data_IF_253050275349
#
_entry.id   IF_253050275349
#
_cell.length_a   1.000
_cell.length_b   1.000
_cell.length_c   1.000
_cell.angle_alpha   90.00
_cell.angle_beta   90.00
_cell.angle_gamma   90.00
#
_symmetry.space_group_name_H-M   'P 1'
#
loop_
_entity.id
_entity.type
_entity.pdbx_description
1 polymer ?
#
# COMPACT_ATOMS: atom_id res chain seq x y z
N UNK A 1 -12.55 63.29 -34.92
CA UNK A 1 -11.87 62.78 -33.81
C UNK A 1 -12.30 62.02 -32.45
N UNK A 2 -13.56 61.89 -32.24
CA UNK A 2 -14.14 60.67 -31.59
C UNK A 2 -14.06 59.23 -31.97
N UNK A 3 -14.37 59.23 -33.36
CA UNK A 3 -13.89 57.96 -33.89
C UNK A 3 -12.51 57.56 -33.98
N UNK A 4 -11.69 58.36 -34.10
CA UNK A 4 -10.13 57.89 -33.97
C UNK A 4 -9.65 57.53 -32.78
N UNK A 5 -10.04 58.05 -31.57
CA UNK A 5 -10.54 57.90 -30.42
C UNK A 5 -10.93 56.49 -29.72
N UNK A 6 -11.96 55.99 -30.27
CA UNK A 6 -12.53 55.01 -30.30
C UNK A 6 -11.50 53.61 -30.69
N UNK A 7 -11.02 54.04 -32.24
CA UNK A 7 -10.07 52.88 -32.92
C UNK A 7 -9.08 52.31 -32.07
N UNK A 8 -8.00 53.44 -31.79
CA UNK A 8 -7.16 53.64 -30.68
C UNK A 8 -7.36 52.92 -29.02
N UNK A 9 -8.43 52.98 -28.94
CA UNK A 9 -8.60 52.64 -27.45
C UNK A 9 -9.35 50.66 -27.98
N UNK A 10 -9.69 50.47 -29.03
CA UNK A 10 -10.06 48.89 -29.46
C UNK A 10 -8.41 48.36 -29.69
N UNK A 11 -7.86 49.12 -30.16
CA UNK A 11 -6.58 48.37 -30.40
C UNK A 11 -5.20 48.05 -29.26
N UNK A 12 -5.39 48.63 -28.12
CA UNK A 12 -5.26 48.74 -26.83
C UNK A 12 -5.82 48.01 -26.50
N UNK A 13 -7.22 47.47 -26.45
CA UNK A 13 -7.33 46.30 -25.72
C UNK A 13 -6.77 44.53 -26.73
N UNK A 14 -6.58 44.65 -27.69
CA UNK A 14 -6.15 43.13 -28.04
C UNK A 14 -4.63 42.53 -27.76
N UNK A 15 -3.97 43.92 -26.54
CA UNK A 15 -2.81 43.18 -26.30
C UNK A 15 -3.12 42.31 -24.88
N UNK A 16 -3.72 41.01 -25.07
CA UNK A 16 -3.58 40.28 -24.28
C UNK A 16 -2.63 39.11 -24.65
N UNK A 17 -1.60 39.19 -23.93
CA UNK A 17 -0.37 38.56 -24.23
C UNK A 17 -0.45 37.07 -23.55
N UNK A 18 -1.06 36.25 -24.34
CA UNK A 18 -1.42 34.77 -24.24
C UNK A 18 -0.25 34.09 -24.02
N UNK A 19 0.09 33.81 -22.80
CA UNK A 19 1.38 33.21 -22.06
C UNK A 19 1.46 31.74 -23.24
N UNK A 20 2.50 31.88 -23.70
CA UNK A 20 2.93 30.80 -24.24
C UNK A 20 3.04 29.26 -23.72
N UNK A 21 3.17 28.00 -24.52
CA UNK A 21 3.32 27.06 -23.71
C UNK A 21 4.90 26.79 -22.48
N UNK A 22 5.63 27.52 -23.42
CA UNK A 22 6.78 27.57 -23.29
C UNK A 22 7.02 28.43 -22.06
N UNK A 23 6.54 29.66 -21.45
CA UNK A 23 6.27 30.59 -20.62
C UNK A 23 5.93 29.54 -19.74
N UNK A 24 4.79 29.49 -19.05
CA UNK A 24 3.70 28.42 -18.69
C UNK A 24 5.04 27.65 -18.16
N UNK A 25 5.50 26.74 -18.78
CA UNK A 25 6.55 25.59 -18.75
C UNK A 25 7.58 26.24 -17.40
N UNK A 26 8.27 27.14 -18.22
CA UNK A 26 8.97 27.71 -16.95
C UNK A 26 8.65 28.24 -15.87
N UNK A 27 7.33 28.99 -15.86
CA UNK A 27 6.98 29.18 -15.13
C UNK A 27 6.57 27.97 -13.93
N UNK A 28 5.97 26.80 -14.16
CA UNK A 28 5.50 25.84 -13.37
C UNK A 28 6.87 24.77 -12.91
N UNK A 29 8.12 25.20 -13.79
CA UNK A 29 9.22 24.55 -13.84
C UNK A 29 9.75 25.48 -11.92
N UNK A 30 9.83 26.80 -12.04
CA UNK A 30 10.08 27.70 -11.23
C UNK A 30 9.34 27.62 -10.15
N UNK A 31 7.80 27.38 -10.11
CA UNK A 31 7.14 27.06 -8.84
C UNK A 31 7.36 25.55 -8.40
N UNK A 32 7.50 24.53 -9.28
CA UNK A 32 7.94 23.27 -8.52
C UNK A 32 9.40 23.07 -8.14
N UNK A 33 9.99 24.12 -8.46
CA UNK A 33 11.46 24.41 -7.18
C UNK A 33 11.19 24.86 -6.26
N UNK A 34 10.59 25.58 -5.83
CA UNK A 34 9.76 26.61 -4.82
C UNK A 34 9.54 25.67 -4.16
N UNK A 35 8.39 24.97 -4.10
CA UNK A 35 7.12 23.99 -3.46
C UNK A 35 8.34 22.41 -2.82
N UNK A 36 9.08 22.15 -3.66
CA UNK A 36 9.88 21.29 -3.51
C UNK A 36 11.32 21.93 -2.28
N UNK A 37 11.68 22.77 -2.57
CA UNK A 37 12.26 23.46 -1.41
C UNK A 37 11.41 24.20 0.03
N UNK A 38 10.50 24.23 -0.16
CA UNK A 38 9.45 24.75 0.97
C UNK A 38 8.75 22.96 1.88
N UNK A 39 8.94 21.73 1.30
CA UNK A 39 8.49 20.64 1.16
C UNK A 39 6.99 20.61 1.09
N UNK A 40 6.29 21.30 0.67
CA UNK A 40 5.15 21.30 0.18
C UNK A 40 4.25 20.65 -0.96
N UNK A 41 4.33 19.80 -0.49
CA UNK A 41 3.47 18.18 -1.03
C UNK A 41 2.68 18.60 -1.89
N UNK A 42 1.69 19.04 -1.73
CA UNK A 42 0.54 19.75 -2.30
C UNK A 42 1.10 20.85 -3.40
N UNK A 43 1.43 21.61 -3.76
CA UNK A 43 2.16 22.60 -4.58
C UNK A 43 3.09 22.10 -4.84
N UNK A 44 3.62 20.69 -4.66
CA UNK A 44 4.55 19.68 -5.82
C UNK A 44 3.81 19.09 -6.87
N UNK A 45 2.54 18.66 -6.22
CA UNK A 45 1.72 17.71 -7.29
C UNK A 45 0.75 18.68 -7.58
N UNK A 46 0.49 19.68 -7.67
CA UNK A 46 -0.06 21.04 -8.51
C UNK A 46 1.39 21.17 -9.86
N UNK A 47 2.18 21.08 -9.20
CA UNK A 47 3.06 21.64 -10.39
C UNK A 47 3.23 20.49 -11.15
N UNK A 48 3.56 19.21 -11.00
CA UNK A 48 3.70 18.11 -11.84
C UNK A 48 2.23 17.90 -12.58
N UNK A 49 1.02 18.07 -12.11
CA UNK A 49 0.06 17.70 -12.99
C UNK A 49 -0.28 19.18 -13.98
N UNK A 50 0.06 20.29 -13.88
CA UNK A 50 -0.20 21.78 -14.74
C UNK A 50 1.50 20.89 -15.59
N UNK A 51 3.01 20.77 -15.22
CA UNK A 51 4.00 20.63 -16.46
C UNK A 51 3.52 18.99 -16.99
N UNK A 52 2.92 18.13 -16.78
CA UNK A 52 2.28 17.05 -17.72
C UNK A 52 1.26 17.42 -18.49
N UNK A 53 0.35 18.39 -18.65
CA UNK A 53 -0.92 19.02 -19.10
C UNK A 53 -0.03 20.04 -20.29
N UNK A 54 1.15 20.87 -19.65
CA UNK A 54 1.91 21.08 -21.01
C UNK A 54 3.06 20.22 -21.68
N UNK A 55 3.06 19.23 -20.93
CA UNK A 55 4.49 18.35 -21.69
C UNK A 55 3.95 17.03 -20.94
N UNK A 56 3.34 16.08 -21.69
CA UNK A 56 3.26 14.56 -20.76
C UNK A 56 4.33 13.81 -20.60
N UNK A 57 4.83 13.40 -19.70
CA UNK A 57 5.91 12.40 -19.00
C UNK A 57 5.67 11.38 -18.37
N UNK A 58 6.17 10.01 -19.20
CA UNK A 58 5.63 9.20 -18.26
C UNK A 58 6.67 9.02 -16.65
N UNK A 59 8.41 9.54 -16.74
CA UNK A 59 8.62 9.92 -15.23
C UNK A 59 8.16 11.01 -14.49
N UNK A 60 7.03 11.36 -15.04
CA UNK A 60 5.98 12.84 -14.19
C UNK A 60 5.15 11.99 -13.95
N UNK A 61 4.51 11.24 -13.92
CA UNK A 61 3.14 10.41 -13.93
C UNK A 61 3.75 9.53 -12.85
N UNK A 62 4.88 8.84 -12.66
CA UNK A 62 5.28 8.05 -12.00
C UNK A 62 5.01 9.07 -10.56
N UNK A 63 6.07 9.43 -10.28
CA UNK A 63 6.24 11.05 -9.46
C UNK A 63 5.31 11.36 -8.89
N UNK A 64 3.80 11.63 -9.40
CA UNK A 64 3.13 11.86 -8.99
C UNK A 64 2.52 10.92 -8.49
N UNK A 65 1.92 9.82 -9.17
CA UNK A 65 1.58 8.58 -8.62
C UNK A 65 2.05 8.40 -7.21
N UNK A 66 3.07 8.64 -7.04
CA UNK A 66 3.96 7.80 -5.73
C UNK A 66 3.61 8.95 -4.71
N UNK A 67 3.66 10.40 -5.06
CA UNK A 67 3.25 11.00 -4.39
C UNK A 67 1.75 11.38 -3.62
N UNK A 68 0.97 11.08 -4.40
CA UNK A 68 -0.50 10.50 -3.83
C UNK A 68 -0.68 9.29 -3.31
N UNK A 69 0.17 8.69 -3.69
CA UNK A 69 0.30 7.33 -2.72
C UNK A 69 0.88 7.91 -1.17
N UNK A 70 2.02 8.76 -0.99
CA UNK A 70 2.03 8.59 0.27
C UNK A 70 1.45 9.91 0.85
N UNK A 71 0.63 10.16 0.50
CA UNK A 71 -0.53 11.61 0.79
C UNK A 71 -1.69 10.32 0.93
N UNK A 72 -1.91 8.99 1.02
CA UNK A 72 -3.07 8.80 0.96
C UNK A 72 -4.14 8.50 -0.02
N UNK A 73 -3.31 8.99 -1.16
CA UNK A 73 -4.75 9.41 -2.34
C UNK A 73 -4.75 8.52 -3.36
N UNK A 74 -4.95 7.37 -2.62
CA UNK A 74 -4.74 5.68 -3.03
C UNK A 74 -5.30 5.73 -4.85
N UNK A 75 -6.88 6.10 -4.75
CA UNK A 75 -7.32 6.42 -6.06
C UNK A 75 -6.72 7.08 -7.19
N UNK A 76 -6.57 8.44 -6.42
CA UNK A 76 -5.80 9.35 -7.46
C UNK A 76 -4.56 8.65 -8.37
N UNK A 77 -3.30 8.14 -7.24
CA UNK A 77 -2.44 7.46 -7.70
C UNK A 77 -2.71 6.19 -8.66
N UNK A 78 -3.78 5.63 -8.18
CA UNK A 78 -4.36 4.85 -9.70
C UNK A 78 -5.12 5.51 -10.88
N UNK A 79 -5.70 6.52 -10.95
CA UNK A 79 -5.97 6.93 -11.85
C UNK A 79 -4.73 7.65 -12.57
N UNK A 80 -4.02 8.08 -11.99
CA UNK A 80 -2.46 8.37 -12.71
C UNK A 80 -1.81 7.54 -13.16
N UNK A 81 -2.10 6.14 -12.98
CA UNK A 81 -0.97 5.42 -13.93
C UNK A 81 -1.65 3.65 -14.16
N UNK A 82 -2.87 3.89 -13.76
CA UNK A 82 -3.73 2.94 -13.82
C UNK A 82 -3.75 1.82 -12.95
N UNK A 83 -4.48 0.69 -13.45
CA UNK A 83 -4.78 -0.25 -12.32
C UNK A 83 -4.20 -1.91 -12.95
N UNK A 84 -4.02 -1.47 -14.00
CA UNK A 84 -3.75 -3.04 -15.60
C UNK A 84 -2.00 -2.83 -15.20
N UNK A 85 -2.45 -4.28 -15.39
CA UNK A 85 -0.60 -4.86 -15.49
C UNK A 85 0.20 -4.68 -16.59
N UNK A 86 1.39 -3.93 -16.58
CA UNK A 86 2.15 -3.47 -17.97
C UNK A 86 3.17 -4.28 -17.25
N UNK A 87 3.62 -4.71 -18.29
CA UNK A 87 5.11 -5.53 -18.48
C UNK A 87 6.31 -4.15 -18.48
N UNK A 88 5.97 -3.29 -19.18
CA UNK A 88 7.20 -1.84 -18.71
C UNK A 88 6.80 -0.93 -17.48
N UNK A 89 6.22 -1.09 -16.46
CA UNK A 89 5.76 -0.60 -15.24
C UNK A 89 7.14 -0.63 -14.40
N UNK A 90 7.98 0.40 -14.31
CA UNK A 90 8.80 0.44 -13.45
C UNK A 90 8.32 -0.19 -11.76
N UNK A 91 9.38 -0.50 -11.07
CA UNK A 91 8.95 -1.03 -9.99
C UNK A 91 8.51 -0.26 -8.88
N UNK A 92 8.61 1.14 -9.29
CA UNK A 92 7.87 2.18 -8.43
C UNK A 92 6.37 2.21 -9.05
N UNK A 93 6.46 1.76 -10.05
CA UNK A 93 4.56 1.54 -10.69
C UNK A 93 3.96 0.13 -9.89
N UNK A 94 4.88 -0.60 -9.77
CA UNK A 94 4.33 -1.86 -9.82
C UNK A 94 3.81 -1.75 -8.19
N UNK A 95 4.99 -1.01 -7.40
CA UNK A 95 4.15 -0.85 -5.97
C UNK A 95 3.50 0.33 -5.15
N UNK A 96 3.29 1.09 -6.64
CA UNK A 96 2.28 2.26 -6.19
C UNK A 96 0.99 2.10 -6.12
N UNK A 97 0.68 0.44 -7.52
CA UNK A 97 -0.24 0.17 -7.97
C UNK A 97 -0.77 -0.72 -6.44
N UNK A 98 0.13 -2.06 -5.98
CA UNK A 98 0.20 -3.01 -5.18
C UNK A 98 -0.51 -2.47 -3.79
N UNK A 99 -0.06 -1.27 -3.12
CA UNK A 99 -0.15 -0.62 -2.12
C UNK A 99 -1.28 0.25 -2.31
N UNK A 100 -1.87 0.94 -3.13
CA UNK A 100 -2.60 1.67 -3.58
C UNK A 100 -3.99 0.27 -3.54
N UNK A 101 -4.03 -0.38 -3.91
CA UNK A 101 -5.22 -1.55 -4.46
C UNK A 101 -5.01 -2.36 -3.06
N UNK A 102 -4.19 -2.70 -2.44
CA UNK A 102 -4.42 -2.98 -0.78
C UNK A 102 -4.91 -1.91 0.07
N UNK A 103 -4.89 -0.46 0.18
CA UNK A 103 -5.45 0.34 0.87
C UNK A 103 -6.67 0.47 0.62
N UNK A 104 -7.44 0.01 -0.61
CA UNK A 104 -8.41 0.24 -0.98
C UNK A 104 -9.36 -0.94 -1.16
N UNK A 105 -8.60 -2.27 0.05
CA UNK A 105 -8.98 -3.72 0.02
C UNK A 105 -9.79 -3.98 -1.25
N UNK A 106 -8.24 -3.96 -1.72
CA UNK A 106 -8.60 -4.57 -3.16
C UNK A 106 -7.59 -6.21 -3.03
N UNK A 107 -7.71 -6.86 -2.37
CA UNK A 107 -6.36 -7.74 -2.01
C UNK A 107 -5.92 -8.79 -3.44
N UNK A 108 -7.11 -9.25 -3.70
CA UNK A 108 -6.98 -10.23 -5.43
C UNK A 108 -6.27 -8.95 -6.50
N UNK A 109 -6.47 -7.50 -6.59
CA UNK A 109 -5.74 -6.90 -7.84
C UNK A 109 -4.50 -6.54 -7.10
N UNK A 110 -4.51 -6.22 -5.45
CA UNK A 110 -2.97 -6.13 -5.04
C UNK A 110 -1.97 -7.07 -5.40
N UNK A 111 -2.17 -8.35 -4.77
CA UNK A 111 -1.48 -9.61 -5.64
C UNK A 111 -1.03 -10.22 -6.59
N UNK A 112 -1.79 -9.62 -7.37
CA UNK A 112 -1.25 -9.11 -9.12
C UNK A 112 0.23 -8.58 -9.44
N UNK A 113 -0.13 -7.33 -8.17
CA UNK A 113 1.29 -6.24 -8.46
C UNK A 113 2.33 -6.76 -7.83
N UNK A 114 1.71 -7.36 -6.28
CA UNK A 114 2.66 -8.03 -5.48
C UNK A 114 3.68 -9.08 -5.89
N UNK A 115 3.27 -10.04 -6.86
CA UNK A 115 3.29 -10.82 -7.84
C UNK A 115 4.48 -11.09 -8.30
N UNK A 116 4.61 -9.47 -8.96
CA UNK A 116 5.32 -9.50 -10.31
C UNK A 116 6.57 -8.59 -9.22
N UNK A 117 6.41 -7.75 -8.29
CA UNK A 117 7.51 -7.14 -7.08
C UNK A 117 8.54 -8.47 -6.70
N UNK A 118 7.20 -9.64 -6.41
CA UNK A 118 8.28 -10.58 -5.90
C UNK A 118 9.19 -11.73 -7.02
N UNK A 119 8.35 -11.51 -7.91
CA UNK A 119 9.14 -12.18 -8.90
C UNK A 119 10.48 -11.51 -8.98
N UNK A 120 10.64 -10.02 -9.86
CA UNK A 120 11.80 -9.26 -9.80
C UNK A 120 12.72 -9.44 -8.54
N UNK A 121 12.13 -9.23 -7.45
CA UNK A 121 13.36 -8.86 -5.95
C UNK A 121 12.41 -10.19 -5.14
N UNK A 122 12.60 -11.00 -4.62
CA UNK A 122 12.14 -12.00 -3.50
C UNK A 122 12.55 -11.31 -2.05
N UNK A 123 11.89 -10.97 -1.51
CA UNK A 123 12.23 -11.13 -0.09
C UNK A 123 10.97 -10.89 1.09
N UNK A 124 11.39 -10.85 2.15
CA UNK A 124 10.47 -11.51 3.20
C UNK A 124 9.60 -10.66 3.54
N UNK A 125 9.56 -9.36 3.28
CA UNK A 125 8.10 -8.48 3.44
C UNK A 125 7.45 -8.60 2.42
N UNK A 126 7.86 -8.90 1.48
CA UNK A 126 6.85 -9.15 0.31
C UNK A 126 6.19 -10.40 0.49
N UNK A 127 6.97 -11.62 1.05
CA UNK A 127 6.54 -12.50 1.43
C UNK A 127 5.54 -12.78 2.01
N UNK A 128 5.46 -11.97 3.71
CA UNK A 128 4.59 -11.45 4.33
C UNK A 128 3.46 -11.05 3.96
N UNK A 129 3.18 -10.20 3.26
CA UNK A 129 2.08 -9.18 2.87
C UNK A 129 1.49 -9.96 1.61
N UNK A 130 2.06 -11.08 0.80
CA UNK A 130 1.16 -11.38 0.11
C UNK A 130 0.41 -12.85 0.83
N UNK A 131 1.43 -13.34 1.74
CA UNK A 131 0.49 -14.38 2.68
C UNK A 131 -0.67 -14.11 2.90
N UNK A 132 -0.51 -12.88 4.48
CA UNK A 132 -1.93 -12.35 4.56
C UNK A 132 -2.78 -11.67 3.69
N UNK A 133 -2.48 -11.58 2.19
CA UNK A 133 -3.60 -11.39 1.39
C UNK A 133 -3.76 -12.14 0.85
N UNK A 134 -3.16 -13.51 0.92
CA UNK A 134 -4.10 -15.08 0.12
C UNK A 134 -4.64 -15.63 1.42
N UNK A 135 -4.35 -15.31 2.76
CA UNK A 135 -5.63 -15.88 3.44
C UNK A 135 -6.60 -15.45 3.24
N UNK A 136 -6.83 -13.95 3.60
CA UNK A 136 -7.47 -13.21 3.29
C UNK A 136 -8.90 -13.46 2.11
N UNK A 137 -8.00 -13.57 1.05
CA UNK A 137 -8.77 -14.33 -0.42
C UNK A 137 -9.29 -15.67 -0.04
N UNK A 138 -8.74 -16.26 0.55
CA UNK A 138 -8.57 -18.17 0.53
C UNK A 138 -7.86 -18.87 -0.11
N UNK A 139 -7.00 -18.60 -0.65
CA UNK A 139 -5.94 -18.93 -1.73
C UNK A 139 -4.70 -19.64 -0.15
N UNK A 140 -5.40 -20.42 0.18
CA UNK A 140 -4.28 -21.04 1.45
C UNK A 140 -2.90 -22.06 0.95
N UNK A 141 -3.11 -22.35 -0.15
CA UNK A 141 -2.06 -23.14 -0.82
C UNK A 141 -0.46 -21.90 -1.11
N UNK A 142 -1.13 -21.05 -1.74
CA UNK A 142 -0.44 -19.73 -1.87
C UNK A 142 -0.16 -18.67 -0.48
N UNK A 143 -0.74 -18.75 0.34
CA UNK A 143 -0.17 -18.34 1.49
C UNK A 143 0.96 -19.19 2.43
N UNK A 144 0.53 -20.87 2.31
CA UNK A 144 1.56 -21.39 2.73
C UNK A 144 3.45 -21.16 2.12
N UNK A 145 2.95 -21.08 0.67
CA UNK A 145 4.36 -21.06 0.58
C UNK A 145 4.93 -19.53 0.31
N UNK A 146 4.22 -18.57 0.97
CA UNK A 146 5.09 -17.27 1.14
C UNK A 146 4.99 -17.28 2.55
N UNK A 147 4.76 -17.96 3.43
CA UNK A 147 4.90 -18.48 4.63
C UNK A 147 6.75 -19.32 4.90
N UNK A 148 6.38 -19.67 4.15
CA UNK A 148 7.45 -20.78 4.09
C UNK A 148 8.72 -20.33 3.78
N UNK A 149 8.58 -19.43 2.53
CA UNK A 149 9.73 -18.85 2.24
C UNK A 149 9.94 -17.89 3.23
N UNK A 150 9.09 -17.22 3.59
CA UNK A 150 9.58 -16.30 5.03
C UNK A 150 10.05 -16.46 6.33
N UNK A 151 9.63 -17.91 6.54
CA UNK A 151 10.53 -18.17 7.53
C UNK A 151 11.36 -19.16 7.33
N UNK A 152 11.98 -19.31 6.30
CA UNK A 152 13.03 -19.60 5.71
C UNK A 152 14.15 -18.58 5.69
N UNK A 153 13.91 -17.52 5.32
CA UNK A 153 14.73 -16.76 4.88
C UNK A 153 15.04 -14.80 5.47
N UNK A 154 14.11 -15.28 6.69
CA UNK A 154 13.65 -14.14 7.99
C UNK A 154 15.37 -14.32 8.66
N UNK A 155 15.69 -13.05 8.69
CA UNK A 155 16.92 -12.66 9.76
C UNK A 155 16.65 -11.98 11.18
N UNK A 156 17.11 -12.61 12.33
CA UNK A 156 16.84 -11.97 13.55
C UNK A 156 16.90 -10.73 13.78
N UNK A 157 16.97 -9.48 13.03
CA UNK A 157 17.08 -7.84 12.68
C UNK A 157 15.88 -7.36 12.11
N UNK A 158 15.11 -8.34 11.08
CA UNK A 158 13.92 -8.00 10.65
C UNK A 158 12.72 -7.83 11.90
N UNK A 159 12.40 -6.98 11.54
CA UNK A 159 11.21 -6.25 12.27
C UNK A 159 9.89 -5.68 11.76
N UNK A 160 8.67 -5.67 11.55
CA UNK A 160 7.69 -5.00 11.27
C UNK A 160 6.58 -4.28 12.21
N UNK A 161 6.76 -3.05 11.63
CA UNK A 161 5.77 -1.95 12.10
C UNK A 161 4.39 -2.93 12.21
N UNK A 162 3.35 -2.29 13.36
CA UNK A 162 1.78 -2.42 13.25
C UNK A 162 1.27 -1.29 13.75
N UNK A 163 -0.01 -1.17 13.23
CA UNK A 163 -0.73 0.17 13.69
C UNK A 163 -2.63 0.25 14.23
N UNK A 164 -2.85 -1.28 14.33
CA UNK A 164 -3.58 -1.42 14.78
C UNK A 164 -3.86 -1.12 16.57
N UNK A 165 -3.43 -0.18 17.06
CA UNK A 165 -3.22 0.35 18.20
C UNK A 165 -3.41 1.48 17.95
N UNK A 166 -3.87 2.08 19.63
CA UNK A 166 -3.23 3.52 19.36
C UNK A 166 -2.10 4.20 18.89
N UNK A 167 -1.15 3.34 19.70
CA UNK A 167 0.78 3.93 19.71
C UNK A 167 0.31 2.49 17.99
N UNK A 168 1.13 3.21 17.25
CA UNK A 168 2.34 1.96 16.04
C UNK A 168 3.30 1.43 17.54
N UNK A 169 3.13 0.12 16.81
CA UNK A 169 4.62 -0.70 17.64
C UNK A 169 5.23 -1.85 17.06
N UNK A 170 6.29 -2.01 16.97
CA UNK A 170 7.48 -3.31 16.31
C UNK A 170 7.44 -4.14 17.02
N UNK A 171 6.86 -5.75 16.28
CA UNK A 171 7.59 -6.84 16.04
C UNK A 171 8.46 -7.58 15.62
N UNK A 172 9.52 -8.61 15.91
CA UNK A 172 10.15 -9.10 15.08
C UNK A 172 8.79 -10.15 13.93
N UNK A 173 9.83 -9.94 12.78
CA UNK A 173 9.43 -10.71 11.60
C UNK A 173 8.74 -11.84 11.17
N UNK A 174 9.70 -12.74 12.53
CA UNK A 174 9.56 -13.86 12.65
C UNK A 174 8.78 -14.16 13.09
N UNK A 175 8.01 -13.58 14.38
CA UNK A 175 6.90 -13.57 15.09
C UNK A 175 5.77 -13.10 14.30
N UNK A 176 5.84 -12.00 13.29
CA UNK A 176 4.70 -11.88 12.35
C UNK A 176 4.32 -12.72 11.50
N UNK A 177 5.40 -14.17 10.68
CA UNK A 177 5.22 -15.16 9.99
C UNK A 177 4.80 -15.73 10.78
N UNK A 178 5.02 -16.49 12.25
CA UNK A 178 4.49 -17.50 12.94
C UNK A 178 2.84 -17.62 13.23
N UNK A 179 2.91 -15.98 13.48
CA UNK A 179 0.82 -15.51 13.84
C UNK A 179 0.52 -15.79 12.45
N UNK A 180 1.00 -15.41 11.14
CA UNK A 180 0.04 -15.59 10.23
C UNK A 180 0.14 -17.21 9.85
N UNK A 181 1.04 -18.18 9.91
CA UNK A 181 0.89 -19.60 10.06
C UNK A 181 -0.10 -20.12 11.02
N UNK A 182 -0.25 -19.59 12.26
CA UNK A 182 -1.18 -19.95 13.15
C UNK A 182 -2.82 -19.33 12.50
N UNK A 183 -2.94 -18.23 12.18
CA UNK A 183 -3.79 -17.82 11.33
C UNK A 183 -4.38 -18.45 10.02
N UNK A 184 -3.17 -19.20 8.82
CA UNK A 184 -3.60 -19.87 7.94
C UNK A 184 -4.05 -21.46 8.40
N UNK A 185 -3.28 -22.10 9.57
CA UNK A 185 -3.43 -23.19 10.40
C UNK A 185 -4.78 -23.42 10.81
N UNK A 186 -5.55 -22.09 11.59
CA UNK A 186 -6.73 -21.94 11.69
C UNK A 186 -8.05 -21.99 10.44
N UNK A 187 -7.44 -21.53 9.56
CA UNK A 187 -8.48 -20.87 7.80
C UNK A 187 -8.20 -22.42 7.18
N UNK A 188 -7.44 -23.25 7.16
CA UNK A 188 -7.51 -25.09 6.99
C UNK A 188 -8.78 -25.73 7.35
N UNK A 189 -8.91 -25.78 8.68
CA UNK A 189 -9.47 -26.59 9.48
C UNK A 189 -9.84 -25.44 10.77
N UNK A 190 -11.31 -24.98 10.82
CA UNK A 190 -11.32 -23.96 12.06
C UNK A 190 -11.67 -24.83 13.35
N UNK A 191 -11.75 -25.96 13.27
CA UNK A 191 -12.37 -26.87 14.34
C UNK A 191 -11.29 -27.55 14.48
N UNK A 192 -10.52 -28.52 13.89
CA UNK A 192 -9.60 -29.95 13.71
C UNK A 192 -8.37 -28.60 14.67
N UNK A 193 -8.19 -27.72 14.21
CA UNK A 193 -6.66 -27.08 14.39
C UNK A 193 -6.53 -25.80 15.13
N UNK A 194 -7.44 -25.70 16.24
CA UNK A 194 -7.41 -24.89 17.04
C UNK A 194 -6.03 -24.65 17.85
N UNK A 195 -6.08 -26.11 18.17
CA UNK A 195 -5.22 -26.39 19.21
C UNK A 195 -3.45 -25.76 18.20
N UNK A 196 -3.17 -26.66 17.37
CA UNK A 196 -2.35 -25.79 16.71
C UNK A 196 -2.01 -24.71 16.20
N UNK A 197 -3.27 -24.10 15.92
CA UNK A 197 -3.19 -22.69 16.13
C UNK A 197 -2.91 -21.57 17.34
N UNK A 198 -3.39 -22.05 18.64
CA UNK A 198 -3.10 -21.45 19.67
C UNK A 198 -1.32 -21.81 20.13
N UNK A 199 -0.79 -22.79 19.50
CA UNK A 199 0.28 -23.61 19.87
C UNK A 199 1.15 -22.39 18.97
N UNK A 200 0.70 -21.76 17.67
CA UNK A 200 1.55 -21.23 16.88
C UNK A 200 1.57 -19.82 17.57
N UNK A 201 0.51 -18.92 18.36
CA UNK A 201 0.34 -17.77 18.55
C UNK A 201 1.24 -17.63 19.75
N UNK A 202 1.48 -19.02 20.83
CA UNK A 202 2.22 -18.60 22.16
C UNK A 202 3.54 -18.93 21.22
N UNK A 203 4.12 -19.93 20.26
CA UNK A 203 5.33 -19.41 19.91
C UNK A 203 5.66 -18.36 19.28
N UNK A 204 4.87 -17.27 18.81
CA UNK A 204 5.23 -15.79 18.75
C UNK A 204 5.25 -15.15 19.40
N UNK A 205 4.55 -15.13 20.36
CA UNK A 205 4.30 -14.48 21.87
C UNK A 205 5.69 -15.26 22.76
N UNK A 206 6.58 -15.99 22.40
CA UNK A 206 7.35 -16.66 23.25
C UNK A 206 9.08 -15.68 22.46
N UNK A 207 8.65 -15.00 21.52
CA UNK A 207 9.65 -14.38 20.57
C UNK A 207 9.30 -12.75 21.01
N UNK A 208 8.35 -12.71 21.06
CA UNK A 208 7.58 -11.06 21.46
C UNK A 208 6.37 -11.13 22.35
N UNK A 209 6.80 -11.14 23.54
CA UNK A 209 5.28 -10.97 24.36
C UNK A 209 4.45 -9.89 24.32
N UNK A 210 5.17 -8.58 23.19
CA UNK A 210 4.07 -7.48 22.87
C UNK A 210 3.44 -7.40 22.09
N UNK A 211 3.45 -7.98 20.90
CA UNK A 211 2.69 -8.91 19.90
C UNK A 211 1.26 -8.85 20.08
N UNK A 212 0.72 -7.69 20.18
CA UNK A 212 -1.03 -7.78 19.95
C UNK A 212 -1.71 -8.40 19.57
N UNK A 213 -1.38 -8.51 18.01
CA UNK A 213 -2.55 -9.14 17.22
C UNK A 213 -2.24 -10.92 17.65
N UNK A 214 -1.15 -11.24 18.16
CA UNK A 214 -0.99 -12.75 18.62
C UNK A 214 -1.71 -13.07 19.82
N UNK A 215 -1.49 -12.11 20.81
CA UNK A 215 -2.41 -11.93 22.03
C UNK A 215 -3.71 -12.12 21.73
N UNK A 216 -4.83 -11.32 21.27
CA UNK A 216 -5.98 -11.06 21.17
C UNK A 216 -6.71 -12.31 20.11
N UNK A 217 -5.46 -12.49 19.10
CA UNK A 217 -5.68 -14.06 18.35
C UNK A 217 -6.29 -14.92 19.38
N UNK A 218 -4.83 -15.49 19.87
CA UNK A 218 -5.06 -16.57 20.69
C UNK A 218 -5.96 -16.62 21.64
N UNK A 219 -6.46 -15.56 22.33
CA UNK A 219 -7.67 -15.44 23.13
C UNK A 219 -9.35 -15.59 22.55
N UNK A 220 -9.41 -15.06 21.38
CA UNK A 220 -10.53 -15.20 20.36
C UNK A 220 -10.54 -17.13 20.59
N UNK A 221 -8.92 -17.57 20.02
CA UNK A 221 -9.21 -19.13 20.09
C UNK A 221 -9.40 -20.19 20.69
N UNK A 222 -8.98 -19.62 22.04
CA UNK A 222 -9.23 -20.22 23.58
C UNK A 222 -10.51 -20.03 23.77
N UNK A 223 -11.62 -18.93 23.59
CA UNK A 223 -12.85 -18.98 23.88
C UNK A 223 -13.58 -19.92 23.01
N UNK A 224 -13.00 -19.44 22.04
CA UNK A 224 -14.24 -20.37 20.72
C UNK A 224 -13.84 -22.13 21.13
N UNK A 225 -12.53 -22.31 21.56
CA UNK A 225 -12.37 -23.92 21.97
C UNK A 225 -13.30 -23.99 23.45
N UNK A 226 -13.40 -23.15 24.16
CA UNK A 226 -13.76 -23.05 25.45
C UNK A 226 -15.75 -23.42 24.77
N UNK A 227 -15.90 -22.30 23.91
CA UNK A 227 -17.78 -22.48 24.17
C UNK A 227 -18.02 -24.23 23.14
N UNK A 228 -17.15 -24.37 22.74
CA UNK A 228 -16.97 -25.80 21.60
C UNK A 228 -17.61 -26.98 22.59
N UNK A 229 -16.43 -26.74 23.81
CA UNK A 229 -16.83 -28.24 24.84
C UNK A 229 -17.73 -27.83 25.56
N UNK A 230 -18.27 -26.69 26.30
CA UNK A 230 -19.54 -26.26 26.48
C UNK A 230 -20.81 -26.85 26.14
N UNK A 231 -20.41 -26.97 24.83
CA UNK A 231 -21.89 -27.34 23.62
C UNK A 231 -21.50 -28.52 23.48
N UNK A 232 -20.77 -29.52 23.99
CA UNK A 232 -20.43 -30.65 23.88
C UNK A 232 -21.09 -31.30 24.92
N UNK A 233 -20.58 -30.63 26.38
CA UNK A 233 -21.18 -30.87 27.48
C UNK A 233 -23.03 -31.13 27.50
N UNK A 234 -23.25 -29.70 27.23
CA UNK A 234 -24.81 -30.14 27.08
C UNK A 234 -25.47 -31.05 26.27
N UNK A 235 -25.01 -31.78 25.32
CA UNK A 235 -25.95 -32.42 24.52
C UNK A 235 -25.92 -33.85 24.82
N UNK A 236 -24.69 -34.59 25.78
CA UNK A 236 -24.75 -35.55 26.59
C UNK A 236 -25.29 -36.00 27.85
#
# INVERSE_FOLDING_TARGET
MKQITIAVIMLLSVSVFAQTNAELKTHYEAYYKQMKKQGDVQGIINAITHLNLLEPSVARKDTLAYLYLSEGKYMQALNTIGVEKNATDSDMNVEVKALSLKNLNQPKLALEHYEVLFQRTPNVYLAYEMADMKIQVNDLAGAKANIEYGLTNVKDDMKRAFYETQQPYETSMKAALLYLKGLLTFSENKTANIDASIKLMNDALAIDPNFNLAKVSRQALESQKAQKAAAENKKN
#
